data_IF_464080661159
#
_entry.id   IF_464080661159
#
_cell.length_a   1.000
_cell.length_b   1.000
_cell.length_c   1.000
_cell.angle_alpha   90.00
_cell.angle_beta   90.00
_cell.angle_gamma   90.00
#
_symmetry.space_group_name_H-M   'P 1'
#
loop_
_entity.id
_entity.type
_entity.pdbx_description
1 polymer ?
#
# COMPACT_ATOMS: atom_id res chain seq x y z
N UNK A 1 39.85 8.03 29.63
CA UNK A 1 39.38 8.81 30.75
C UNK A 1 40.01 9.86 31.47
N UNK A 2 39.77 11.03 31.16
CA UNK A 2 39.75 11.96 32.31
C UNK A 2 39.39 13.52 31.75
N UNK A 3 38.46 13.58 31.98
CA UNK A 3 38.19 15.69 32.09
C UNK A 3 36.55 15.30 32.83
N UNK A 4 36.76 15.05 33.99
CA UNK A 4 35.78 14.89 34.89
C UNK A 4 35.60 16.42 35.52
N UNK A 5 36.84 17.17 35.73
CA UNK A 5 36.83 18.76 36.58
C UNK A 5 37.01 19.46 35.58
N UNK A 6 37.00 19.29 34.29
CA UNK A 6 37.58 20.67 33.27
C UNK A 6 37.21 19.83 32.00
N UNK A 7 36.77 21.09 30.68
CA UNK A 7 36.51 20.30 29.72
C UNK A 7 37.95 19.43 28.32
N UNK A 8 37.09 18.81 27.85
CA UNK A 8 38.66 18.15 26.98
C UNK A 8 39.08 19.41 25.63
N UNK A 9 40.39 19.13 25.94
CA UNK A 9 41.06 20.06 24.99
C UNK A 9 40.58 19.48 23.66
N UNK A 10 39.79 20.54 22.41
CA UNK A 10 39.42 19.90 21.31
C UNK A 10 40.16 20.54 20.12
N UNK A 11 40.25 20.53 18.74
CA UNK A 11 40.92 20.77 17.97
C UNK A 11 40.01 20.83 16.49
N UNK A 12 40.01 22.06 16.18
CA UNK A 12 39.51 22.27 14.64
C UNK A 12 40.63 21.66 13.44
N UNK A 13 40.20 20.76 12.81
CA UNK A 13 41.02 20.56 11.55
C UNK A 13 40.37 20.06 10.19
N UNK A 14 41.31 20.31 9.06
CA UNK A 14 40.28 19.90 7.85
C UNK A 14 40.79 19.02 7.46
N UNK A 15 39.51 17.99 6.85
CA UNK A 15 39.57 16.98 6.22
C UNK A 15 39.59 16.81 4.77
N UNK A 16 40.32 16.44 3.87
CA UNK A 16 40.16 16.31 2.53
C UNK A 16 39.99 14.72 2.24
N UNK A 17 38.70 14.76 1.63
CA UNK A 17 38.09 13.33 1.34
C UNK A 17 38.03 12.74 -0.52
N UNK A 18 38.14 11.97 -0.75
CA UNK A 18 38.33 11.84 -2.44
C UNK A 18 36.77 11.93 -2.54
N UNK A 19 35.99 12.37 -3.09
CA UNK A 19 34.43 12.77 -3.20
C UNK A 19 33.64 10.61 -3.40
N UNK A 20 34.68 9.68 -3.71
CA UNK A 20 33.53 8.55 -3.84
C UNK A 20 34.12 7.77 -2.80
N UNK A 21 35.14 8.46 -1.65
CA UNK A 21 35.09 6.94 -0.36
C UNK A 21 35.08 8.37 0.50
N UNK A 22 34.17 9.12 0.67
CA UNK A 22 33.82 10.71 1.07
C UNK A 22 32.14 9.54 2.13
N UNK A 23 31.41 8.85 1.56
CA UNK A 23 30.44 8.36 2.22
C UNK A 23 31.10 7.38 3.12
N UNK A 24 31.53 6.31 3.10
CA UNK A 24 32.37 5.40 3.86
C UNK A 24 33.28 6.18 4.74
N UNK A 25 34.02 6.77 4.66
CA UNK A 25 34.61 7.90 5.61
C UNK A 25 33.66 8.35 6.84
N UNK A 26 32.55 8.98 6.04
CA UNK A 26 31.68 9.85 7.25
C UNK A 26 31.12 8.81 8.01
N UNK A 27 30.67 7.61 7.37
CA UNK A 27 29.91 6.30 7.98
C UNK A 27 30.35 6.02 9.45
N UNK A 28 32.05 5.58 8.91
CA UNK A 28 32.89 5.55 10.18
C UNK A 28 33.33 6.08 10.94
N UNK A 29 33.21 7.54 10.58
CA UNK A 29 33.66 8.72 11.71
C UNK A 29 32.14 8.68 12.70
N UNK A 30 30.58 8.39 12.29
CA UNK A 30 29.77 8.44 12.37
C UNK A 30 29.79 7.21 13.72
N UNK A 31 30.50 6.14 12.98
CA UNK A 31 30.14 4.75 14.41
C UNK A 31 30.83 5.31 15.22
N UNK A 32 32.20 5.93 14.77
CA UNK A 32 33.11 6.72 16.03
C UNK A 32 32.18 7.28 16.62
N UNK A 33 31.37 7.88 16.53
CA UNK A 33 30.88 9.30 17.07
C UNK A 33 31.22 10.53 18.18
N UNK A 34 32.88 10.66 17.81
CA UNK A 34 33.86 11.61 18.68
C UNK A 34 34.07 12.93 17.75
N UNK A 35 33.25 12.90 16.26
CA UNK A 35 33.46 14.46 15.45
C UNK A 35 32.26 14.66 15.40
N UNK A 36 32.53 16.60 15.70
CA UNK A 36 31.59 17.03 15.11
C UNK A 36 31.73 18.05 13.94
N UNK A 37 30.55 18.17 12.92
CA UNK A 37 31.30 18.72 11.71
C UNK A 37 30.78 19.75 11.93
N UNK A 38 31.26 20.90 11.16
CA UNK A 38 31.33 22.58 11.01
C UNK A 38 30.10 22.26 9.57
N UNK A 39 29.33 23.34 9.42
CA UNK A 39 28.51 23.13 8.51
C UNK A 39 29.52 24.50 7.64
N UNK A 40 29.94 24.33 6.19
CA UNK A 40 30.52 25.23 5.79
C UNK A 40 29.74 25.93 4.78
N UNK A 41 28.12 25.09 4.19
CA UNK A 41 27.57 25.81 3.64
C UNK A 41 25.99 26.03 3.96
N UNK A 42 26.33 26.81 4.82
CA UNK A 42 25.28 27.65 6.16
C UNK A 42 24.53 29.10 5.01
N UNK A 43 25.11 29.04 4.11
CA UNK A 43 24.72 30.42 3.49
C UNK A 43 23.63 29.48 2.12
N UNK A 44 24.56 28.37 2.14
CA UNK A 44 23.39 27.69 1.07
C UNK A 44 22.10 27.07 1.30
N UNK A 45 21.42 27.17 0.38
CA UNK A 45 19.23 26.96 0.64
C UNK A 45 19.70 25.47 0.97
N UNK A 46 19.27 24.90 1.75
CA UNK A 46 19.10 23.32 1.65
C UNK A 46 18.07 22.66 0.35
N UNK A 47 17.48 23.13 -0.62
CA UNK A 47 17.48 22.47 -1.71
C UNK A 47 18.78 23.51 -2.90
N UNK A 48 19.64 23.99 -2.77
CA UNK A 48 20.21 23.94 -3.34
C UNK A 48 21.95 23.13 -3.05
N UNK A 49 21.71 22.95 -2.39
CA UNK A 49 22.78 21.36 -1.85
C UNK A 49 23.10 20.24 -2.51
N UNK A 50 24.06 19.39 -3.08
CA UNK A 50 24.35 18.55 -3.60
C UNK A 50 23.96 17.21 -3.32
N UNK A 51 23.11 17.11 -2.25
CA UNK A 51 22.93 15.60 -1.94
C UNK A 51 21.37 15.58 -1.53
N UNK A 52 20.72 16.73 -2.20
CA UNK A 52 19.29 17.35 -1.90
C UNK A 52 18.92 15.53 -2.82
N UNK A 53 19.21 15.29 -3.50
CA UNK A 53 18.09 14.31 -3.88
C UNK A 53 18.25 13.11 -3.07
N UNK A 54 19.33 12.43 -2.74
CA UNK A 54 19.83 11.37 -2.19
C UNK A 54 18.91 11.40 -0.28
N UNK A 55 19.04 12.31 0.09
CA UNK A 55 18.06 12.95 1.22
C UNK A 55 16.52 12.64 0.68
N UNK A 56 15.98 13.44 0.09
CA UNK A 56 14.79 13.13 -0.79
C UNK A 56 14.25 11.67 -0.71
N UNK A 57 15.56 11.03 -1.36
CA UNK A 57 14.67 9.38 -1.24
C UNK A 57 15.05 8.81 -0.20
N UNK A 58 15.90 9.29 0.88
CA UNK A 58 15.83 8.27 2.08
C UNK A 58 14.61 8.78 3.03
N UNK A 59 13.81 10.11 2.42
CA UNK A 59 12.24 10.57 3.52
C UNK A 59 11.90 9.51 2.78
N UNK A 60 11.96 9.69 0.99
CA UNK A 60 10.77 8.39 0.58
C UNK A 60 10.62 7.11 1.32
N UNK A 61 11.96 6.86 1.81
CA UNK A 61 11.90 5.23 2.02
C UNK A 61 11.76 5.34 3.66
N UNK A 62 11.62 6.33 4.44
CA UNK A 62 11.19 6.40 5.60
C UNK A 62 9.77 6.61 6.06
N UNK A 63 9.38 6.93 4.93
CA UNK A 63 7.54 7.05 4.73
C UNK A 63 7.31 5.53 4.19
N UNK A 64 7.85 4.82 3.19
CA UNK A 64 7.52 3.49 3.06
C UNK A 64 7.38 2.86 4.14
N UNK A 65 8.42 3.05 4.95
CA UNK A 65 8.55 2.10 6.15
C UNK A 65 8.01 2.54 7.49
N UNK A 66 7.08 3.23 6.99
CA UNK A 66 6.09 3.61 8.51
C UNK A 66 4.92 2.95 8.06
N UNK A 67 4.54 3.61 6.55
CA UNK A 67 3.07 2.60 6.09
C UNK A 67 3.12 1.22 6.37
N UNK A 68 4.54 0.45 6.20
CA UNK A 68 4.84 -1.15 6.35
C UNK A 68 4.65 -1.05 7.99
N UNK A 69 5.07 -0.63 8.75
CA UNK A 69 4.83 -0.52 10.19
C UNK A 69 3.31 -0.26 10.37
N UNK A 70 2.87 0.52 9.80
CA UNK A 70 1.55 0.65 10.43
C UNK A 70 0.74 -0.77 9.88
N UNK A 71 0.90 -1.06 8.94
CA UNK A 71 -0.12 -2.31 8.26
C UNK A 71 0.36 -3.72 8.59
N UNK A 72 1.76 -3.68 9.40
CA UNK A 72 2.10 -4.78 10.42
C UNK A 72 1.84 -4.88 11.74
N UNK A 73 1.34 -3.37 12.44
CA UNK A 73 0.63 -3.28 13.77
C UNK A 73 -0.23 -3.35 13.86
N UNK A 74 -1.38 -3.36 12.51
CA UNK A 74 -2.99 -3.44 12.30
C UNK A 74 -3.40 -4.51 12.33
N UNK A 75 -1.91 -5.79 11.74
CA UNK A 75 -2.88 -7.02 11.39
C UNK A 75 -1.86 -8.03 11.99
N UNK A 76 -0.50 -8.00 12.50
CA UNK A 76 0.31 -9.25 13.14
C UNK A 76 0.35 -8.58 14.76
N UNK A 77 -0.15 -9.04 15.63
CA UNK A 77 -0.51 -8.65 16.94
C UNK A 77 0.67 -9.35 17.54
N UNK A 78 1.52 -8.30 18.08
CA UNK A 78 3.08 -8.20 18.98
C UNK A 78 3.65 -9.29 19.47
N UNK A 79 4.55 -10.05 18.69
CA UNK A 79 5.22 -11.06 19.04
C UNK A 79 6.52 -11.15 18.33
N UNK A 80 7.39 -9.83 17.84
CA UNK A 80 8.86 -10.40 17.68
C UNK A 80 9.67 -8.87 17.31
N UNK A 81 8.98 -8.04 18.25
CA UNK A 81 9.90 -6.60 18.21
C UNK A 81 11.48 -6.86 19.57
N UNK A 82 11.09 -7.88 20.04
CA UNK A 82 12.62 -8.16 21.21
C UNK A 82 13.41 -8.69 20.20
N UNK A 83 14.16 -8.27 20.32
CA UNK A 83 16.17 -8.21 20.21
C UNK A 83 16.49 -8.92 18.84
N UNK A 84 16.80 -8.65 17.68
CA UNK A 84 16.98 -9.31 17.07
C UNK A 84 18.86 -8.25 16.73
N UNK A 85 19.17 -7.95 17.49
CA UNK A 85 20.75 -7.28 17.85
C UNK A 85 21.61 -8.18 17.07
N UNK A 86 22.11 -7.58 16.36
CA UNK A 86 23.56 -8.38 15.39
C UNK A 86 23.26 -9.32 14.23
N UNK A 87 23.26 -8.79 13.05
CA UNK A 87 24.12 -9.44 11.90
C UNK A 87 24.20 -8.30 11.00
N UNK A 88 25.56 -7.55 11.04
CA UNK A 88 26.00 -6.31 10.50
C UNK A 88 26.32 -7.44 8.75
N UNK A 89 26.58 -7.46 8.00
CA UNK A 89 26.94 -7.66 6.52
C UNK A 89 25.85 -9.12 5.82
N UNK A 90 25.07 -8.46 4.82
CA UNK A 90 25.19 -8.95 3.73
C UNK A 90 23.48 -8.22 3.36
N UNK A 91 23.62 -7.46 1.77
CA UNK A 91 22.70 -7.43 0.69
C UNK A 91 21.67 -6.02 1.33
N UNK A 92 21.55 -4.98 1.67
CA UNK A 92 21.06 -4.01 1.49
C UNK A 92 21.25 -3.39 0.01
N UNK A 93 20.24 -3.95 -0.49
CA UNK A 93 20.06 -3.38 -1.87
C UNK A 93 18.72 -2.18 -1.73
N UNK A 94 18.97 -0.98 -1.70
CA UNK A 94 17.64 0.09 -1.99
C UNK A 94 16.91 -0.99 -3.11
N UNK A 95 17.19 -1.42 -3.43
CA UNK A 95 16.42 -2.16 -4.80
C UNK A 95 15.44 -2.86 -4.34
N UNK A 96 15.51 -3.67 -3.10
CA UNK A 96 14.38 -4.63 -2.49
C UNK A 96 13.44 -3.97 -1.91
N UNK A 97 13.77 -2.72 -1.05
CA UNK A 97 12.83 -2.15 -0.32
C UNK A 97 11.41 -1.18 -1.21
N UNK A 98 11.84 -0.43 -2.55
CA UNK A 98 11.73 -0.01 -3.64
C UNK A 98 10.49 -1.18 -4.35
N UNK A 99 11.06 -2.44 -4.38
CA UNK A 99 10.44 -3.32 -5.06
C UNK A 99 9.35 -4.04 -4.09
N UNK A 100 9.68 -4.05 -2.37
CA UNK A 100 9.07 -4.53 -1.86
C UNK A 100 7.35 -3.55 -1.64
N UNK A 101 7.57 -2.26 -1.60
CA UNK A 101 6.61 -1.46 -1.87
C UNK A 101 6.03 -1.35 -3.02
N UNK A 102 6.01 -1.58 -4.22
CA UNK A 102 5.83 -2.00 -5.02
C UNK A 102 4.40 -3.02 -5.52
N UNK A 103 4.98 -4.00 -5.00
CA UNK A 103 4.22 -5.64 -4.72
C UNK A 103 3.48 -5.31 -3.45
N UNK A 104 4.01 -4.67 -2.52
CA UNK A 104 2.65 -4.27 -1.64
C UNK A 104 1.51 -3.35 -2.25
N UNK A 105 1.92 -1.96 -2.50
CA UNK A 105 1.16 -1.34 -3.40
C UNK A 105 -0.08 -2.20 -4.38
N UNK A 106 0.68 -2.87 -5.46
CA UNK A 106 0.08 -3.56 -6.22
C UNK A 106 -1.38 -4.47 -5.12
N UNK A 107 -0.57 -5.58 -4.67
CA UNK A 107 -1.40 -6.46 -4.17
C UNK A 107 -2.27 -5.05 -3.20
N UNK A 108 -2.02 -4.17 -2.73
CA UNK A 108 -3.59 -3.64 -1.97
C UNK A 108 -4.33 -3.20 -2.64
N UNK A 109 -4.01 -3.05 -3.74
CA UNK A 109 -4.64 -2.10 -5.24
C UNK A 109 -5.81 -3.28 -5.97
N UNK A 110 -5.22 -4.40 -5.96
CA UNK A 110 -5.65 -5.54 -6.73
C UNK A 110 -6.62 -6.11 -5.49
N UNK A 111 -6.26 -5.87 -4.37
CA UNK A 111 -7.16 -6.67 -3.17
C UNK A 111 -8.83 -5.37 -3.31
N UNK A 112 -8.21 -4.23 -3.48
CA UNK A 112 -9.50 -3.46 -3.27
C UNK A 112 -10.09 -3.39 -4.47
N UNK A 113 -10.11 -3.61 -5.31
CA UNK A 113 -10.68 -3.65 -7.30
C UNK A 113 -11.20 -5.20 -6.88
N UNK A 114 -10.64 -6.40 -6.43
CA UNK A 114 -11.54 -7.33 -6.32
C UNK A 114 -12.62 -7.61 -5.09
N UNK A 115 -12.61 -6.97 -4.40
CA UNK A 115 -13.22 -6.73 -3.21
C UNK A 115 -14.77 -5.72 -4.24
N UNK A 116 -14.33 -5.01 -4.37
CA UNK A 116 -15.01 -4.22 -4.87
C UNK A 116 -16.05 -5.31 -6.05
N UNK A 117 -15.53 -5.67 -7.06
CA UNK A 117 -16.52 -6.86 -8.02
C UNK A 117 -17.03 -7.83 -7.20
N UNK A 118 -16.28 -8.33 -6.38
CA UNK A 118 -16.94 -9.85 -5.25
C UNK A 118 -18.41 -8.81 -4.85
N UNK A 119 -18.48 -7.47 -4.51
CA UNK A 119 -19.59 -6.26 -3.59
C UNK A 119 -20.59 -6.83 -4.89
N UNK A 120 -19.89 -6.35 -6.16
CA UNK A 120 -21.05 -5.83 -7.25
C UNK A 120 -21.66 -7.49 -7.31
N UNK A 121 -21.30 -8.42 -7.67
CA UNK A 121 -21.64 -9.70 -7.96
C UNK A 121 -22.68 -10.21 -6.84
N UNK A 122 -22.05 -10.43 -5.93
CA UNK A 122 -22.30 -10.21 -4.26
C UNK A 122 -23.88 -9.86 -4.71
N UNK A 123 -24.12 -8.48 -4.82
CA UNK A 123 -25.52 -7.78 -4.81
C UNK A 123 -26.13 -8.27 -5.87
N UNK A 124 -25.51 -8.47 -7.06
CA UNK A 124 -26.43 -9.18 -8.17
C UNK A 124 -26.59 -10.56 -7.99
N UNK A 125 -26.13 -11.06 -7.33
CA UNK A 125 -26.67 -12.60 -6.97
C UNK A 125 -28.17 -12.14 -6.09
N UNK A 126 -27.86 -11.76 -5.18
CA UNK A 126 -28.98 -11.65 -4.26
C UNK A 126 -30.33 -10.79 -5.16
N UNK A 127 -29.77 -9.74 -5.94
CA UNK A 127 -31.10 -9.36 -6.31
C UNK A 127 -31.81 -10.09 -7.58
N UNK A 128 -30.97 -11.01 -8.61
CA UNK A 128 -31.69 -11.87 -8.89
C UNK A 128 -32.69 -12.68 -8.34
N UNK A 129 -32.32 -13.48 -7.40
CA UNK A 129 -32.46 -14.26 -6.27
C UNK A 129 -33.94 -13.82 -5.84
N UNK A 130 -33.83 -12.67 -5.11
CA UNK A 130 -34.91 -11.63 -4.65
C UNK A 130 -36.41 -11.52 -5.92
N UNK A 131 -35.66 -11.42 -7.03
CA UNK A 131 -36.39 -11.10 -8.22
C UNK A 131 -36.95 -12.69 -8.87
N UNK A 132 -36.51 -13.54 -9.10
CA UNK A 132 -37.30 -14.93 -9.23
C UNK A 132 -38.08 -15.27 -8.13
N UNK A 133 -37.57 -15.05 -6.59
CA UNK A 133 -39.26 -15.14 -5.58
C UNK A 133 -40.42 -14.39 -5.39
N UNK A 134 -39.80 -13.18 -6.19
CA UNK A 134 -40.92 -12.21 -6.43
C UNK A 134 -41.68 -12.99 -7.99
N UNK A 135 -41.45 -13.11 -8.81
CA UNK A 135 -41.53 -13.15 -9.97
C UNK A 135 -42.50 -15.47 -9.96
N UNK A 136 -42.06 -15.85 -9.14
CA UNK A 136 -42.45 -17.16 -8.84
C UNK A 136 -43.95 -17.53 -7.73
N UNK A 137 -43.94 -16.24 -6.89
CA UNK A 137 -45.23 -16.22 -6.41
C UNK A 137 -45.98 -15.40 -7.17
N UNK A 138 -46.03 -14.87 -8.09
CA UNK A 138 -47.04 -13.65 -8.52
C UNK A 138 -47.59 -14.97 -9.68
N UNK A 139 -46.52 -15.76 -10.41
CA UNK A 139 -47.01 -16.97 -11.25
C UNK A 139 -48.09 -17.77 -10.38
N UNK A 140 -48.06 -17.90 -8.92
CA UNK A 140 -48.87 -18.94 -8.50
C UNK A 140 -50.06 -18.45 -7.79
N UNK A 141 -50.02 -16.86 -7.29
CA UNK A 141 -51.31 -16.04 -7.18
C UNK A 141 -52.10 -15.92 -8.67
N UNK A 142 -51.65 -15.46 -9.92
CA UNK A 142 -52.23 -15.53 -11.02
C UNK A 142 -52.55 -17.10 -11.68
N UNK A 143 -52.49 -18.04 -11.26
CA UNK A 143 -52.97 -19.49 -11.38
C UNK A 143 -54.17 -19.39 -10.79
N UNK A 144 -54.58 -19.19 -9.11
CA UNK A 144 -55.38 -19.23 -8.32
C UNK A 144 -56.67 -18.59 -8.65
N UNK A 145 -56.43 -17.21 -9.30
CA UNK A 145 -57.36 -16.04 -9.76
C UNK A 145 -57.85 -16.24 -11.17
N UNK A 146 -57.46 -17.48 -12.14
CA UNK A 146 -57.77 -17.80 -13.02
C UNK A 146 -59.27 -18.35 -12.84
N UNK A 147 -59.80 -18.55 -11.83
CA UNK A 147 -60.97 -19.07 -11.26
C UNK A 147 -61.90 -17.98 -11.03
N UNK A 148 -61.54 -16.86 -10.64
CA UNK A 148 -62.07 -15.28 -9.77
C UNK A 148 -62.34 -14.38 -10.70
N UNK A 149 -62.09 -14.15 -11.90
CA UNK A 149 -62.55 -13.19 -12.93
C UNK A 149 -62.28 -11.54 -12.55
N UNK A 150 -61.02 -10.86 -11.36
CA UNK A 150 -60.79 -10.22 -11.28
C UNK A 150 -59.19 -9.68 -11.96
N UNK A 151 -59.40 -9.27 -13.03
CA UNK A 151 -58.27 -8.22 -13.22
C UNK A 151 -57.61 -7.61 -12.72
N UNK A 152 -56.28 -7.92 -12.68
CA UNK A 152 -55.08 -6.74 -12.47
C UNK A 152 -53.88 -7.54 -12.83
N UNK A 153 -54.18 -7.81 -13.93
CA UNK A 153 -52.83 -8.75 -14.83
C UNK A 153 -51.89 -7.01 -15.67
N UNK A 154 -51.17 -6.56 -14.72
CA UNK A 154 -50.13 -5.87 -15.27
C UNK A 154 -49.54 -6.27 -16.25
N UNK A 155 -49.93 -6.68 -17.40
CA UNK A 155 -48.33 -6.67 -18.35
C UNK A 155 -47.49 -5.66 -18.51
N UNK A 156 -46.98 -5.61 -17.17
CA UNK A 156 -45.57 -4.98 -17.25
C UNK A 156 -44.28 -5.56 -17.30
N UNK A 157 -44.33 -5.42 -18.98
CA UNK A 157 -42.85 -5.93 -19.75
C UNK A 157 -41.79 -5.48 -19.15
N UNK A 158 -41.71 -4.04 -18.43
CA UNK A 158 -40.75 -3.37 -18.19
C UNK A 158 -40.51 -2.69 -16.99
N UNK A 159 -39.33 -3.16 -16.11
CA UNK A 159 -39.20 -3.35 -14.87
C UNK A 159 -37.42 -2.88 -14.63
N UNK A 160 -37.07 -2.02 -13.68
CA UNK A 160 -36.06 -1.77 -12.96
C UNK A 160 -35.58 -2.36 -11.98
N UNK A 161 -34.36 -3.33 -12.05
CA UNK A 161 -33.98 -3.81 -10.52
C UNK A 161 -32.76 -3.36 -10.46
N UNK A 162 -32.47 -3.00 -9.08
CA UNK A 162 -31.44 -2.48 -8.48
C UNK A 162 -31.45 -2.75 -6.78
N UNK A 163 -30.07 -2.41 -5.98
CA UNK A 163 -29.64 -1.98 -4.97
C UNK A 163 -29.41 -0.87 -4.82
N UNK A 164 -29.92 -0.59 -3.12
CA UNK A 164 -29.89 0.83 -2.02
C UNK A 164 -29.58 0.62 -0.95
N UNK A 165 -28.45 1.81 -0.62
CA UNK A 165 -28.59 1.43 1.33
C UNK A 165 -29.84 1.91 1.99
N UNK A 166 -29.86 0.71 3.04
CA UNK A 166 -31.55 0.90 3.36
C UNK A 166 -31.79 2.08 4.21
N UNK A 167 -30.90 2.65 4.84
CA UNK A 167 -30.79 4.55 5.66
C UNK A 167 -31.52 5.42 4.37
N UNK A 168 -31.38 5.13 3.32
CA UNK A 168 -31.85 6.10 1.94
C UNK A 168 -33.37 5.36 1.24
N UNK A 169 -33.49 4.27 1.69
CA UNK A 169 -34.66 3.88 1.45
C UNK A 169 -35.92 4.50 1.36
N UNK A 170 -36.76 5.23 2.27
CA UNK A 170 -37.35 5.93 2.92
C UNK A 170 -37.42 7.37 1.91
N UNK A 171 -36.85 7.79 1.84
CA UNK A 171 -36.42 8.80 0.99
C UNK A 171 -36.35 8.49 -0.53
N UNK A 172 -36.03 7.95 -0.62
CA UNK A 172 -35.87 7.44 -2.26
C UNK A 172 -37.70 7.18 -2.65
N UNK A 173 -38.45 6.28 -2.09
CA UNK A 173 -39.40 5.99 -2.65
C UNK A 173 -40.56 7.28 -2.51
N UNK A 174 -40.51 7.78 -1.43
CA UNK A 174 -41.40 9.06 -1.28
C UNK A 174 -40.60 10.20 -2.49
N UNK A 175 -39.33 9.93 -2.98
CA UNK A 175 -39.20 11.25 -4.13
C UNK A 175 -39.88 10.17 -5.35
N UNK A 176 -39.61 8.89 -5.74
CA UNK A 176 -40.18 8.24 -6.62
C UNK A 176 -41.43 8.45 -6.92
N UNK A 177 -42.58 8.38 -5.64
CA UNK A 177 -44.17 8.05 -5.72
C UNK A 177 -44.16 9.90 -6.25
N UNK A 178 -43.63 11.33 -5.62
CA UNK A 178 -43.88 12.56 -5.92
C UNK A 178 -43.61 12.63 -7.53
N UNK A 179 -42.19 12.43 -7.93
CA UNK A 179 -41.77 12.34 -9.27
C UNK A 179 -42.92 11.36 -10.44
N UNK A 180 -43.14 10.67 -9.56
CA UNK A 180 -43.61 9.85 -11.15
C UNK A 180 -45.29 9.69 -11.32
N UNK A 181 -45.59 10.78 -9.54
CA UNK A 181 -47.42 10.77 -9.92
C UNK A 181 -47.96 9.27 -9.68
N UNK A 182 -47.40 8.23 -9.07
CA UNK A 182 -48.20 7.16 -8.52
C UNK A 182 -48.23 6.43 -10.16
N UNK A 183 -47.80 6.48 -10.95
CA UNK A 183 -47.37 5.65 -11.68
C UNK A 183 -45.88 4.62 -11.86
N UNK A 184 -45.80 4.40 -10.91
CA UNK A 184 -45.13 3.04 -10.55
C UNK A 184 -45.48 2.30 -9.45
N UNK A 185 -45.10 1.09 -9.64
CA UNK A 185 -45.05 0.04 -8.84
C UNK A 185 -43.73 -0.37 -7.97
N UNK A 186 -43.96 -0.10 -7.00
CA UNK A 186 -42.13 -0.33 -6.24
C UNK A 186 -42.16 -1.36 -5.25
N UNK A 187 -41.72 -2.82 -5.51
CA UNK A 187 -41.40 -3.81 -4.75
C UNK A 187 -39.88 -3.63 -4.02
N UNK A 188 -39.56 -3.60 -2.91
CA UNK A 188 -38.28 -3.82 -2.03
C UNK A 188 -38.13 -4.81 -1.16
N UNK A 189 -37.18 -5.78 -0.87
CA UNK A 189 -36.99 -7.07 -0.10
C UNK A 189 -35.38 -5.99 0.41
N UNK A 190 -35.31 -6.69 1.87
CA UNK A 190 -34.01 -6.34 2.64
C UNK A 190 -32.96 -7.38 2.27
N UNK A 191 -31.57 -7.33 2.08
CA UNK A 191 -30.60 -8.33 2.43
C UNK A 191 -30.16 -8.94 3.53
N UNK A 192 -30.38 -9.73 3.84
CA UNK A 192 -29.84 -10.79 5.45
C UNK A 192 -28.49 -10.33 5.62
N UNK A 193 -27.77 -10.43 4.54
CA UNK A 193 -26.18 -10.36 4.19
C UNK A 193 -25.70 -9.26 4.78
N UNK A 194 -24.52 -8.87 5.79
CA UNK A 194 -24.24 -7.86 5.64
C UNK A 194 -22.91 -7.93 4.69
N UNK A 195 -23.02 -6.78 3.94
CA UNK A 195 -21.11 -6.12 2.95
C UNK A 195 -20.90 -5.23 3.77
N UNK A 196 -19.34 -5.46 3.69
CA UNK A 196 -18.12 -4.64 3.44
C UNK A 196 -18.08 -3.90 2.99
N UNK A 197 -18.18 -2.45 2.78
CA UNK A 197 -17.25 -1.26 1.79
C UNK A 197 -15.49 -1.69 1.73
N UNK A 198 -15.32 -1.75 0.33
CA UNK A 198 -14.39 -2.60 -0.19
C UNK A 198 -13.52 -0.93 0.36
N UNK A 199 -13.73 -0.32 0.45
CA UNK A 199 -12.83 1.02 1.21
C UNK A 199 -12.54 1.31 2.57
N UNK A 200 -14.06 1.59 3.12
CA UNK A 200 -13.92 1.85 4.67
C UNK A 200 -14.04 0.95 5.77
N UNK A 201 -14.08 -0.46 5.26
CA UNK A 201 -14.18 -1.94 5.77
C UNK A 201 -15.15 -1.70 6.69
N UNK A 202 -16.03 -0.44 6.68
CA UNK A 202 -17.74 -0.57 7.33
C UNK A 202 -18.50 -1.65 6.80
N UNK A 203 -19.43 -2.47 7.99
CA UNK A 203 -20.32 -3.24 7.17
C UNK A 203 -21.38 -1.78 7.15
N UNK A 204 -22.45 -2.27 5.56
CA UNK A 204 -23.24 -1.61 5.04
C UNK A 204 -24.03 -2.74 4.87
N UNK A 205 -25.69 -2.11 5.26
CA UNK A 205 -26.86 -3.04 4.84
C UNK A 205 -27.30 -2.35 3.77
N UNK A 206 -27.80 -3.44 3.17
CA UNK A 206 -28.65 -2.71 1.65
C UNK A 206 -29.93 -3.61 1.39
N UNK A 207 -30.95 -3.07 1.08
CA UNK A 207 -31.94 -3.39 -0.34
C UNK A 207 -32.44 -3.52 -1.16
N UNK A 208 -32.67 -4.47 -2.19
CA UNK A 208 -33.35 -4.67 -3.34
C UNK A 208 -34.36 -3.76 -3.82
N UNK A 209 -34.79 -3.23 -4.24
CA UNK A 209 -35.46 -3.05 -5.13
C UNK A 209 -35.86 -3.23 -6.32
N UNK A 210 -36.97 -3.29 -6.72
CA UNK A 210 -37.80 -3.31 -8.67
C UNK A 210 -38.95 -2.17 -8.60
N UNK A 211 -39.00 -1.58 -9.86
CA UNK A 211 -39.69 -0.89 -10.05
C UNK A 211 -40.23 -1.23 -11.19
N UNK A 212 -41.48 -1.21 -11.37
CA UNK A 212 -42.15 -1.92 -12.70
C UNK A 212 -42.53 0.17 -12.97
N UNK A 213 -42.93 0.43 -14.29
CA UNK A 213 -42.96 1.46 -14.70
C UNK A 213 -43.49 0.97 -16.93
N UNK A 214 -44.70 2.16 -16.93
CA UNK A 214 -44.50 2.18 -18.41
C UNK A 214 -44.42 3.31 -18.75
N UNK A 215 -43.24 3.43 -20.24
CA UNK A 215 -43.28 4.02 -20.93
C UNK A 215 -41.85 4.26 -20.52
N UNK A 216 -41.49 5.29 -21.34
CA UNK A 216 -40.00 5.90 -22.08
C UNK A 216 -39.44 6.69 -20.87
N UNK A 217 -40.19 7.30 -20.91
CA UNK A 217 -40.34 8.76 -20.18
C UNK A 217 -39.70 8.70 -18.69
N UNK A 218 -40.75 7.89 -18.33
CA UNK A 218 -40.83 7.32 -16.96
C UNK A 218 -39.52 6.76 -16.54
N UNK A 219 -39.09 5.85 -17.15
CA UNK A 219 -37.92 4.86 -16.99
C UNK A 219 -36.62 5.67 -17.54
N UNK A 220 -36.78 6.66 -18.09
CA UNK A 220 -35.64 8.18 -17.96
C UNK A 220 -35.39 8.85 -16.66
N UNK A 221 -36.56 9.12 -15.78
CA UNK A 221 -37.34 9.80 -14.50
C UNK A 221 -36.27 8.86 -13.36
N UNK A 222 -36.53 7.59 -13.81
CA UNK A 222 -36.29 6.59 -12.69
C UNK A 222 -34.92 6.61 -12.46
N UNK A 223 -34.34 6.31 -14.08
CA UNK A 223 -32.79 6.28 -13.69
C UNK A 223 -32.30 7.35 -12.93
N UNK A 224 -32.50 8.41 -13.63
CA UNK A 224 -32.30 9.53 -13.08
C UNK A 224 -32.22 9.76 -11.24
N UNK A 225 -32.83 9.27 -10.75
CA UNK A 225 -34.03 9.61 -9.74
C UNK A 225 -32.29 8.45 -8.60
N UNK A 226 -32.58 7.03 -9.50
CA UNK A 226 -31.70 6.41 -8.83
C UNK A 226 -29.68 6.72 -8.76
N UNK A 227 -29.45 7.29 -9.97
CA UNK A 227 -28.28 7.86 -9.89
C UNK A 227 -28.16 9.17 -8.67
N UNK A 228 -29.16 9.82 -8.56
CA UNK A 228 -28.93 10.69 -7.78
C UNK A 228 -29.35 10.42 -5.66
N UNK A 229 -29.61 9.33 -5.88
CA UNK A 229 -29.47 8.30 -4.85
C UNK A 229 -28.05 7.64 -3.89
N UNK A 230 -27.63 7.65 -5.39
CA UNK A 230 -26.03 6.10 -5.46
C UNK A 230 -26.73 5.10 -5.23
N UNK A 231 -27.72 4.68 -6.30
CA UNK A 231 -28.50 3.46 -6.28
C UNK A 231 -28.18 2.59 -7.48
N UNK A 232 -27.33 1.37 -7.02
CA UNK A 232 -26.83 0.85 -8.65
C UNK A 232 -27.93 -0.54 -8.85
N UNK A 233 -28.65 0.00 -10.26
CA UNK A 233 -29.25 -0.35 -11.21
C UNK A 233 -28.55 -1.78 -11.95
N UNK A 234 -28.80 -3.00 -11.93
CA UNK A 234 -28.40 -3.88 -12.43
C UNK A 234 -29.49 -4.62 -13.60
N UNK A 235 -28.68 -4.97 -14.90
CA UNK A 235 -29.39 -5.91 -16.08
C UNK A 235 -30.17 -7.03 -15.26
N UNK A 236 -31.39 -7.21 -15.25
CA UNK A 236 -31.90 -8.33 -15.12
C UNK A 236 -32.95 -8.88 -16.15
N UNK A 237 -32.68 -10.09 -16.23
CA UNK A 237 -33.38 -10.88 -17.47
C UNK A 237 -34.79 -10.55 -17.22
N UNK A 238 -36.19 -10.95 -18.57
CA UNK A 238 -36.96 -10.99 -17.85
C UNK A 238 -37.80 -12.65 -17.96
N UNK A 239 -37.18 -13.48 -18.47
CA UNK A 239 -37.27 -15.07 -18.73
C UNK A 239 -36.81 -15.46 -17.30
N UNK A 240 -37.46 -16.34 -16.74
CA UNK A 240 -37.36 -17.00 -15.40
C UNK A 240 -36.10 -18.07 -15.64
N UNK A 241 -35.71 -18.64 -16.95
CA UNK A 241 -34.63 -19.60 -17.63
C UNK A 241 -33.27 -18.52 -17.72
N UNK A 242 -33.80 -17.92 -18.84
CA UNK A 242 -32.20 -16.68 -18.65
C UNK A 242 -31.96 -16.48 -17.19
N UNK A 243 -33.04 -15.90 -15.90
CA UNK A 243 -32.02 -15.42 -14.80
C UNK A 243 -31.70 -16.74 -13.95
N UNK A 244 -32.23 -17.51 -14.31
CA UNK A 244 -31.74 -18.78 -13.48
C UNK A 244 -30.01 -19.09 -13.75
N UNK A 245 -30.10 -19.14 -15.35
CA UNK A 245 -28.61 -19.51 -15.62
C UNK A 245 -27.78 -18.08 -15.09
N UNK A 246 -28.20 -16.57 -15.38
CA UNK A 246 -26.88 -15.88 -15.22
C UNK A 246 -26.81 -15.86 -13.60
N UNK A 247 -27.68 -16.27 -12.71
CA UNK A 247 -27.36 -16.61 -11.27
C UNK A 247 -26.90 -17.64 -11.24
N UNK A 248 -26.76 -18.59 -11.90
CA UNK A 248 -25.79 -19.71 -11.81
C UNK A 248 -24.64 -19.05 -12.26
N UNK A 249 -23.97 -18.32 -13.50
CA UNK A 249 -23.42 -18.02 -13.27
C UNK A 249 -22.43 -17.26 -12.80
N UNK A 250 -23.51 -16.16 -12.25
CA UNK A 250 -22.89 -15.36 -10.74
C UNK A 250 -22.26 -16.14 -9.86
N UNK A 251 -22.80 -17.64 -8.96
CA UNK A 251 -22.17 -17.91 -8.41
C UNK A 251 -20.84 -18.59 -8.92
N UNK A 252 -21.12 -19.02 -10.07
CA UNK A 252 -19.18 -19.55 -9.96
C UNK A 252 -18.39 -18.68 -9.92
N UNK A 253 -18.65 -17.63 -11.05
CA UNK A 253 -17.56 -16.39 -10.40
C UNK A 253 -17.76 -15.42 -9.17
N UNK A 254 -18.35 -15.66 -8.22
CA UNK A 254 -18.25 -15.29 -7.18
C UNK A 254 -17.22 -16.49 -5.97
N UNK A 255 -17.12 -17.94 -6.84
CA UNK A 255 -16.69 -18.76 -6.30
C UNK A 255 -15.24 -18.48 -6.59
N UNK A 256 -14.92 -18.50 -7.55
CA UNK A 256 -13.89 -17.83 -8.72
C UNK A 256 -13.48 -16.48 -7.75
N UNK A 257 -14.16 -15.55 -7.96
CA UNK A 257 -13.38 -14.18 -6.79
C UNK A 257 -12.83 -14.83 -5.57
N UNK A 258 -13.35 -15.60 -5.13
CA UNK A 258 -13.02 -15.53 -3.28
C UNK A 258 -11.75 -16.62 -3.50
N UNK A 259 -11.60 -17.63 -4.44
CA UNK A 259 -10.18 -18.19 -4.39
C UNK A 259 -8.75 -16.82 -4.77
N UNK A 260 -9.46 -16.24 -5.62
CA UNK A 260 -8.33 -15.29 -6.00
C UNK A 260 -8.11 -14.06 -4.94
N UNK A 261 -8.90 -13.90 -4.02
CA UNK A 261 -9.16 -13.06 -2.85
C UNK A 261 -8.05 -13.59 -1.85
N UNK A 262 -8.65 -15.11 -1.29
CA UNK A 262 -7.74 -15.08 -0.91
C UNK A 262 -5.95 -16.05 -1.29
N UNK A 263 -5.99 -16.33 -2.31
CA UNK A 263 -4.41 -16.40 -2.80
C UNK A 263 -3.56 -14.55 -2.66
N UNK A 264 -4.31 -13.97 -2.87
CA UNK A 264 -4.12 -12.47 -2.99
C UNK A 264 -3.78 -12.21 -1.30
N UNK A 265 -4.16 -12.58 -0.38
CA UNK A 265 -4.32 -12.00 1.26
C UNK A 265 -3.26 -12.90 1.22
N UNK A 266 -3.24 -14.22 1.12
CA UNK A 266 -2.03 -15.08 1.39
C UNK A 266 -0.62 -14.37 1.20
N UNK A 267 -0.60 -14.13 -0.33
CA UNK A 267 0.60 -13.50 -0.61
C UNK A 267 0.92 -11.80 -0.21
N UNK A 268 -0.11 -10.98 0.21
CA UNK A 268 0.08 -10.08 0.65
C UNK A 268 0.85 -10.10 2.05
N UNK A 269 -0.13 -11.58 2.90
CA UNK A 269 0.27 -11.94 4.09
C UNK A 269 1.61 -11.75 3.97
N UNK A 270 2.14 -12.83 3.32
CA UNK A 270 3.68 -13.21 2.92
C UNK A 270 4.43 -12.00 2.84
N UNK A 271 4.07 -11.38 2.26
CA UNK A 271 5.18 -10.20 1.79
C UNK A 271 5.34 -9.32 3.00
N UNK A 272 4.42 -9.24 3.74
CA UNK A 272 4.28 -8.54 5.08
C UNK A 272 4.96 -9.13 6.25
N UNK A 273 5.28 -10.72 6.09
CA UNK A 273 5.78 -11.19 7.40
C UNK A 273 7.21 -11.34 7.26
N UNK A 274 7.93 -11.57 5.92
CA UNK A 274 9.02 -11.14 5.00
C UNK A 274 9.49 -9.50 5.87
N UNK A 275 8.57 -8.63 5.72
CA UNK A 275 8.79 -7.08 6.04
C UNK A 275 9.43 -7.01 7.27
N UNK A 276 8.42 -7.53 8.05
CA UNK A 276 8.38 -7.47 9.72
C UNK A 276 9.90 -7.88 10.16
N UNK A 277 10.23 -8.83 9.77
CA UNK A 277 11.23 -9.50 10.37
C UNK A 277 12.75 -8.45 9.96
N UNK A 278 12.74 -7.85 9.27
CA UNK A 278 14.11 -7.21 8.60
C UNK A 278 13.50 -5.34 8.68
N UNK A 279 12.19 -5.27 9.33
CA UNK A 279 12.14 -3.79 9.59
C UNK A 279 12.53 -3.11 10.32
N UNK A 280 13.85 -3.22 11.41
CA UNK A 280 14.12 -2.91 12.36
C UNK A 280 15.13 -2.67 11.66
N UNK A 281 16.29 -3.57 11.03
CA UNK A 281 17.93 -3.31 9.99
C UNK A 281 16.87 -2.31 9.37
N UNK A 282 16.29 -2.35 8.20
CA UNK A 282 16.02 -1.45 7.57
C UNK A 282 15.50 0.10 7.95
N UNK A 283 15.15 0.15 8.97
CA UNK A 283 14.67 1.32 9.80
C UNK A 283 16.23 2.39 10.13
N UNK A 284 16.94 1.41 11.03
CA UNK A 284 18.22 1.82 11.34
C UNK A 284 19.23 2.31 10.21
N UNK A 285 19.18 1.27 8.98
CA UNK A 285 20.48 1.50 8.00
C UNK A 285 19.47 2.89 6.92
N UNK A 286 18.34 3.02 7.13
CA UNK A 286 17.47 4.30 6.33
C UNK A 286 18.22 5.63 6.82
N UNK A 287 18.21 5.76 8.58
CA UNK A 287 18.06 6.71 9.15
C UNK A 287 19.98 7.11 9.05
N UNK A 288 20.51 5.82 9.15
CA UNK A 288 21.81 6.64 9.31
C UNK A 288 22.63 6.51 7.85
N UNK A 289 21.47 6.34 6.95
CA UNK A 289 22.09 6.70 5.39
C UNK A 289 21.52 8.54 5.31
N UNK A 290 20.46 8.61 5.61
CA UNK A 290 19.99 9.65 5.75
C UNK A 290 20.83 10.94 6.53
N UNK A 291 21.32 10.78 7.82
CA UNK A 291 22.31 11.09 8.73
C UNK A 291 23.89 11.19 7.93
N UNK A 292 23.89 10.60 7.27
CA UNK A 292 25.45 10.47 6.24
C UNK A 292 25.11 11.72 5.63
N UNK A 293 24.10 11.50 4.27
CA UNK A 293 23.83 12.82 3.10
C UNK A 293 23.75 14.23 4.31
N UNK A 294 22.76 14.16 4.81
CA UNK A 294 22.91 15.40 5.72
C UNK A 294 24.47 15.86 5.97
N UNK A 295 25.05 15.16 6.73
CA UNK A 295 26.58 15.75 7.18
C UNK A 295 27.07 16.14 5.80
N UNK A 296 27.63 14.89 4.79
CA UNK A 296 28.02 15.17 3.28
C UNK A 296 27.28 16.90 2.47
N UNK A 297 26.17 17.17 2.96
CA UNK A 297 25.55 18.18 2.67
C UNK A 297 26.02 19.68 3.21
N UNK A 298 26.67 19.48 4.15
CA UNK A 298 27.34 20.78 5.55
C UNK A 298 28.93 20.54 4.96
N UNK A 299 29.67 19.65 4.47
CA UNK A 299 30.95 19.67 3.29
C UNK A 299 30.91 20.66 1.89
N UNK A 300 32.03 20.85 1.94
CA UNK A 300 32.14 21.90 0.30
C UNK A 300 33.00 20.66 -0.12
N UNK A 301 32.43 20.73 -1.76
CA UNK A 301 32.65 19.86 -2.47
C UNK A 301 33.20 20.30 -3.95
N UNK A 302 34.58 20.25 -3.81
CA UNK A 302 35.55 20.94 -4.84
C UNK A 302 35.65 20.17 -6.41
N UNK A 303 34.65 20.34 -7.15
CA UNK A 303 34.58 19.55 -8.40
C UNK A 303 36.04 19.43 -9.06
N UNK A 304 36.55 20.13 -9.05
CA UNK A 304 38.20 20.49 -9.74
C UNK A 304 39.02 19.81 -9.09
N UNK A 305 39.27 19.30 -8.04
CA UNK A 305 40.24 18.24 -7.48
C UNK A 305 39.55 16.90 -7.07
N UNK A 306 38.18 16.64 -7.13
CA UNK A 306 37.51 15.63 -7.12
C UNK A 306 37.67 15.09 -5.59
N UNK A 307 37.22 16.12 -4.14
CA UNK A 307 37.68 16.31 -2.84
C UNK A 307 36.22 16.56 -2.49
N UNK A 308 36.23 16.14 -1.19
CA UNK A 308 34.93 16.23 -0.27
C UNK A 308 36.01 17.18 0.57
N UNK A 309 35.86 18.52 1.01
CA UNK A 309 36.65 19.39 2.46
C UNK A 309 35.27 18.97 3.52
N UNK A 310 35.89 18.77 4.33
CA UNK A 310 35.43 18.99 5.40
C UNK A 310 35.82 19.16 6.40
N UNK A 311 35.17 20.43 7.73
CA UNK A 311 35.87 20.90 9.12
C UNK A 311 35.54 20.03 9.75
N UNK A 312 36.08 19.63 11.28
CA UNK A 312 35.59 18.95 12.22
C UNK A 312 36.73 19.41 13.55
N UNK A 313 35.81 18.98 14.23
CA UNK A 313 35.88 19.39 15.83
C UNK A 313 35.96 17.89 16.36
N UNK A 314 37.09 17.62 17.06
CA UNK A 314 37.02 16.55 17.88
C UNK A 314 38.39 16.25 19.04
N UNK A 315 38.26 15.95 20.44
CA UNK A 315 39.05 15.61 21.33
C UNK A 315 40.65 15.25 20.44
N UNK A 316 41.53 16.23 21.40
CA UNK A 316 42.82 16.39 20.66
C UNK A 316 43.01 14.60 21.01
N UNK A 317 42.99 14.02 22.23
CA UNK A 317 43.96 12.78 22.78
C UNK A 317 43.07 11.45 21.41
N UNK A 318 41.81 11.56 21.13
CA UNK A 318 41.34 10.63 20.15
C UNK A 318 41.60 10.77 18.90
N UNK A 319 42.64 11.57 18.47
CA UNK A 319 43.23 11.96 17.53
C UNK A 319 43.70 10.28 16.28
N UNK A 320 44.31 9.69 17.18
CA UNK A 320 44.92 7.89 16.44
C UNK A 320 43.42 7.20 16.04
N UNK A 321 42.58 7.35 17.38
CA UNK A 321 40.91 6.39 16.62
C UNK A 321 40.20 7.37 15.90
N UNK A 322 40.33 8.29 14.96
CA UNK A 322 39.61 9.26 13.80
C UNK A 322 40.88 8.77 12.47
N UNK A 323 41.79 8.69 12.89
CA UNK A 323 43.09 8.23 11.83
C UNK A 323 42.92 7.05 11.42
N UNK A 324 42.37 5.84 12.40
CA UNK A 324 41.98 4.69 12.04
C UNK A 324 40.92 4.59 11.57
N UNK A 325 39.64 5.22 11.99
CA UNK A 325 38.57 4.99 11.11
C UNK A 325 38.21 5.73 9.74
N UNK A 326 39.42 6.76 9.51
CA UNK A 326 39.63 7.24 7.85
C UNK A 326 39.86 6.30 6.98
N UNK A 327 41.09 5.50 7.82
CA UNK A 327 41.56 4.80 7.04
C UNK A 327 41.17 3.27 6.91
N UNK A 328 39.79 3.11 8.05
CA UNK A 328 39.05 1.68 7.29
C UNK A 328 37.74 2.70 6.64
N UNK A 329 37.25 3.54 6.29
CA UNK A 329 36.67 4.00 5.51
C UNK A 329 36.89 4.01 4.18
N UNK A 330 38.54 4.20 4.04
CA UNK A 330 39.36 4.44 2.73
C UNK A 330 39.17 2.70 1.74
N UNK A 331 39.51 1.77 2.87
CA UNK A 331 39.82 0.33 2.77
C UNK A 331 38.14 -0.40 2.63
N UNK A 332 36.97 0.52 3.17
CA UNK A 332 35.72 -0.52 3.10
C UNK A 332 35.58 -0.13 1.65
N UNK A 333 36.05 0.90 1.14
CA UNK A 333 35.70 0.89 -0.57
C UNK A 333 36.44 0.19 -1.57
N UNK A 334 37.40 -0.23 -0.83
CA UNK A 334 38.31 -1.15 -1.61
C UNK A 334 37.53 -2.53 -1.88
N UNK A 335 36.96 -2.75 -0.83
CA UNK A 335 36.22 -3.81 -0.53
C UNK A 335 34.92 -4.04 -1.16
N UNK A 336 34.27 -3.32 -0.97
CA UNK A 336 32.97 -2.73 -1.72
C UNK A 336 33.27 -2.87 -3.36
N UNK A 337 33.86 -2.47 -3.86
CA UNK A 337 34.16 -2.50 -5.62
C UNK A 337 34.45 -3.80 -5.85
N UNK A 338 35.82 -4.43 -5.08
CA UNK A 338 35.66 -5.90 -5.71
C UNK A 338 34.16 -6.95 -5.34
N UNK A 339 33.59 -6.83 -4.42
CA UNK A 339 32.14 -7.30 -3.92
C UNK A 339 31.01 -6.92 -5.26
N UNK A 340 31.41 -5.98 -5.48
CA UNK A 340 30.23 -5.52 -7.04
C UNK A 340 31.22 -6.25 -8.48
N UNK A 341 32.45 -5.95 -8.22
CA UNK A 341 32.75 -6.69 -9.56
C UNK A 341 33.26 -7.92 -9.14
N UNK A 342 33.37 -8.88 -8.39
CA UNK A 342 32.87 -10.75 -8.30
C UNK A 342 31.31 -10.81 -8.36
N UNK A 343 30.34 -10.05 -8.41
CA UNK A 343 28.87 -10.37 -8.78
C UNK A 343 29.04 -10.67 -10.32
N UNK A 344 30.03 -10.24 -11.41
CA UNK A 344 29.62 -10.29 -12.68
C UNK A 344 30.71 -11.07 -13.41
N UNK A 345 31.48 -11.73 -12.63
CA UNK A 345 32.59 -12.67 -13.48
C UNK A 345 32.52 -13.84 -12.17
N UNK A 346 32.41 -15.18 -12.39
CA UNK A 346 33.12 -16.21 -11.50
C UNK A 346 32.73 -16.70 -10.44
N UNK A 347 31.81 -16.90 -10.21
CA UNK A 347 31.51 -17.69 -9.01
C UNK A 347 31.68 -18.88 -9.10
N UNK A 348 32.43 -19.68 -9.85
CA UNK A 348 32.53 -20.84 -10.01
C UNK A 348 34.25 -21.68 -9.45
N UNK A 349 35.06 -20.44 -9.36
CA UNK A 349 36.63 -21.29 -9.44
C UNK A 349 37.70 -21.23 -8.32
N UNK A 350 37.15 -20.44 -7.00
CA UNK A 350 38.48 -20.08 -6.34
C UNK A 350 37.89 -20.39 -4.90
N UNK A 351 38.68 -22.21 -4.37
CA UNK A 351 38.60 -22.43 -2.92
C UNK A 351 39.26 -21.55 -2.07
N UNK A 352 38.87 -21.42 -1.08
CA UNK A 352 39.05 -20.47 0.01
C UNK A 352 41.10 -20.65 -0.02
N UNK A 353 41.95 -21.33 -0.15
CA UNK A 353 42.99 -21.01 -0.60
C UNK A 353 43.77 -20.39 -0.54
N UNK A 354 43.43 -18.85 -1.57
CA UNK A 354 43.82 -18.53 -2.19
C UNK A 354 44.02 -16.88 -1.33
N UNK A 355 43.34 -16.63 -0.54
CA UNK A 355 42.99 -15.58 0.21
C UNK A 355 44.47 -15.76 1.10
N UNK A 356 44.71 -16.59 2.01
CA UNK A 356 45.58 -16.89 2.75
C UNK A 356 47.31 -16.24 2.20
N UNK A 357 47.27 -16.44 0.73
CA UNK A 357 48.66 -16.13 0.60
C UNK A 357 48.80 -14.33 0.46
N UNK A 358 48.08 -13.60 0.65
CA UNK A 358 48.24 -11.95 0.17
C UNK A 358 48.25 -11.78 1.64
N UNK A 359 48.43 -12.22 3.47
CA UNK A 359 48.34 -11.31 4.38
C UNK A 359 50.03 -11.90 4.58
#
# INVERSE_FOLDING_TARGET
MASMFRSEEMCLRQLFLQVESAYCCVAELGELGLVQFRDLNANVNNFQRRFVNEVRRCESLERVLRKVIYFVSSEVCDRMIGHTVLLFLSGYKQAVLEKLEGELEEANQNLQALRQNFLELTELKHLLKKTQDFFEVTQFFNAFTYYTGYYVCFAFHRFIAGVIKRERLVTFERLLWRACRGNIYLKFSEMDTSLEDPVTKEEMKKNVFIIFYQGEQLRQKIKKICEGFRATVYPCPESAAERREMAAGVNTRIEDLNTVITQTESHRQGLLKEASANLWAWGIKVKKMKAIYHILNSCNIDVTQQCVIAEIWFPMVDTPRIKRALNQGMVRRILSFLASDISSTEIRKMTLMEIRKLC
#
